data_IF_836831939436
#
_entry.id   IF_836831939436
#
_cell.length_a   1.000
_cell.length_b   1.000
_cell.length_c   1.000
_cell.angle_alpha   90.00
_cell.angle_beta   90.00
_cell.angle_gamma   90.00
#
_symmetry.space_group_name_H-M   'P 1'
#
loop_
_entity.id
_entity.type
_entity.pdbx_description
1 polymer ?
#
# COMPACT_ATOMS: atom_id res chain seq x y z
N UNK A 1 -95.92 33.69 15.05
CA UNK A 1 -94.27 33.68 15.60
C UNK A 1 -94.81 32.21 15.98
N UNK A 2 -92.92 31.66 16.27
CA UNK A 2 -91.86 31.23 16.99
C UNK A 2 -92.11 29.01 16.80
N UNK A 3 -91.56 29.07 15.52
CA UNK A 3 -90.88 27.60 15.25
C UNK A 3 -89.99 27.58 16.55
N UNK A 4 -89.83 26.39 17.20
CA UNK A 4 -88.56 25.95 18.53
C UNK A 4 -88.40 24.51 18.30
N UNK A 5 -87.20 24.56 17.32
CA UNK A 5 -86.57 23.34 16.59
C UNK A 5 -86.20 22.31 18.30
N UNK A 6 -86.70 20.96 18.18
CA UNK A 6 -86.29 20.07 19.77
C UNK A 6 -84.37 19.45 19.13
N UNK A 7 -83.57 19.74 19.85
CA UNK A 7 -82.42 19.37 19.48
C UNK A 7 -82.58 17.98 20.15
N UNK A 8 -82.65 16.82 18.94
CA UNK A 8 -81.89 15.33 19.60
C UNK A 8 -80.76 15.00 20.10
N UNK A 9 -80.67 15.18 20.85
CA UNK A 9 -79.08 14.74 21.47
C UNK A 9 -79.20 13.22 21.48
N UNK A 10 -78.33 12.69 20.51
CA UNK A 10 -78.19 11.28 20.06
C UNK A 10 -77.01 10.82 21.03
N UNK A 11 -77.22 9.87 21.82
CA UNK A 11 -76.18 9.30 22.39
C UNK A 11 -75.61 8.45 21.42
N UNK A 12 -74.15 7.92 21.38
CA UNK A 12 -73.57 6.77 20.92
C UNK A 12 -73.90 5.72 21.28
N UNK A 13 -74.72 5.04 19.86
CA UNK A 13 -75.01 3.76 20.81
C UNK A 13 -73.78 2.32 20.72
N UNK A 14 -74.40 1.47 21.94
CA UNK A 14 -73.74 0.47 22.21
C UNK A 14 -72.24 0.00 21.54
N UNK A 15 -72.77 0.27 20.12
CA UNK A 15 -72.09 -0.56 19.09
C UNK A 15 -70.51 0.61 18.61
N UNK A 16 -70.62 1.65 18.60
CA UNK A 16 -69.52 2.39 18.88
C UNK A 16 -68.46 2.65 19.47
N UNK A 17 -68.84 2.44 21.10
CA UNK A 17 -68.44 2.50 22.34
C UNK A 17 -67.46 1.32 22.17
N UNK A 18 -68.28 -0.01 21.12
CA UNK A 18 -67.22 -0.97 21.64
C UNK A 18 -66.04 -0.77 20.24
N UNK A 19 -66.16 -0.25 19.54
CA UNK A 19 -65.33 -0.22 18.67
C UNK A 19 -64.00 1.14 18.74
N UNK A 20 -64.75 2.07 19.61
CA UNK A 20 -63.79 3.15 20.08
C UNK A 20 -62.56 2.15 21.33
N UNK A 21 -63.23 1.22 21.79
CA UNK A 21 -62.50 0.38 22.75
C UNK A 21 -61.50 -0.36 21.85
N UNK A 22 -61.98 -1.10 21.34
CA UNK A 22 -61.16 -2.07 20.19
C UNK A 22 -60.13 -1.38 19.48
N UNK A 23 -60.40 -0.21 19.02
CA UNK A 23 -59.18 0.81 18.25
C UNK A 23 -58.06 1.43 19.47
N UNK A 24 -58.51 1.77 20.53
CA UNK A 24 -57.72 2.47 21.59
C UNK A 24 -56.82 0.91 22.77
N UNK A 25 -57.59 -0.39 22.32
CA UNK A 25 -56.72 -1.72 22.51
C UNK A 25 -54.96 -1.89 21.46
N UNK A 26 -55.82 -1.51 20.44
CA UNK A 26 -55.10 -2.14 19.33
C UNK A 26 -53.89 -0.87 19.46
N UNK A 27 -54.38 0.45 19.57
CA UNK A 27 -53.26 1.64 19.85
C UNK A 27 -52.09 0.70 20.81
N UNK A 28 -52.30 1.20 22.03
CA UNK A 28 -51.90 0.28 23.51
C UNK A 28 -50.98 -0.84 23.16
N UNK A 29 -51.59 -2.10 21.64
CA UNK A 29 -50.43 -3.10 21.56
C UNK A 29 -49.29 -2.36 20.77
N UNK A 30 -49.70 -1.55 19.82
CA UNK A 30 -48.19 -0.86 18.84
C UNK A 30 -47.64 -0.06 19.52
N UNK A 31 -48.08 0.86 20.93
CA UNK A 31 -47.39 1.73 21.45
C UNK A 31 -46.05 0.66 22.37
N UNK A 32 -46.93 -0.48 23.15
CA UNK A 32 -45.98 -1.51 23.76
C UNK A 32 -45.12 -2.42 22.99
N UNK A 33 -45.56 -2.53 21.86
CA UNK A 33 -44.31 -3.24 20.56
C UNK A 33 -43.21 -2.14 20.11
N UNK A 34 -43.82 -1.08 20.60
CA UNK A 34 -42.81 0.30 19.97
C UNK A 34 -41.68 0.10 21.10
N UNK A 35 -41.86 0.52 22.51
CA UNK A 35 -41.30 0.38 23.39
C UNK A 35 -40.73 -0.79 23.47
N UNK A 36 -40.57 -1.89 23.62
CA UNK A 36 -40.65 -3.05 23.76
C UNK A 36 -39.46 -3.36 22.89
N UNK A 37 -39.33 -2.88 21.32
CA UNK A 37 -38.65 -2.89 20.41
C UNK A 37 -37.35 -1.97 20.21
N UNK A 38 -38.16 -1.03 21.05
CA UNK A 38 -36.83 0.30 21.53
C UNK A 38 -35.95 0.02 22.72
N UNK A 39 -36.58 -0.97 23.73
CA UNK A 39 -35.84 -1.49 24.55
C UNK A 39 -34.96 -2.05 23.98
N UNK A 40 -34.87 -2.96 23.49
CA UNK A 40 -34.10 -4.26 22.98
C UNK A 40 -33.00 -3.52 21.52
N UNK A 41 -33.62 -2.83 21.41
CA UNK A 41 -32.33 -1.83 20.38
C UNK A 41 -31.43 -1.42 20.97
N UNK A 42 -32.13 -0.26 21.88
CA UNK A 42 -31.02 0.24 22.90
C UNK A 42 -30.03 -0.72 23.62
N UNK A 43 -30.30 -1.58 23.97
CA UNK A 43 -29.54 -2.80 24.66
C UNK A 43 -28.30 -2.99 23.65
N UNK A 44 -29.08 -3.27 22.00
CA UNK A 44 -28.27 -4.08 21.21
C UNK A 44 -27.05 -2.77 20.79
N UNK A 45 -27.28 -1.02 20.77
CA UNK A 45 -27.16 -0.46 20.15
C UNK A 45 -25.83 0.07 21.65
N UNK A 46 -25.82 -0.30 22.52
CA UNK A 46 -24.97 -0.17 23.71
C UNK A 46 -23.60 -0.87 23.85
N UNK A 47 -24.28 -2.29 23.55
CA UNK A 47 -23.49 -3.65 23.41
C UNK A 47 -22.43 -3.24 22.08
N UNK A 48 -23.61 -2.33 21.44
CA UNK A 48 -22.21 -2.48 19.75
C UNK A 48 -21.31 -1.29 20.18
N UNK A 49 -21.68 -0.23 20.13
CA UNK A 49 -21.13 1.20 20.80
C UNK A 49 -19.58 0.44 21.84
N UNK A 50 -20.00 -0.55 23.09
CA UNK A 50 -18.76 -1.01 23.55
C UNK A 50 -18.01 -1.21 22.52
N UNK A 51 -18.51 -2.88 22.17
CA UNK A 51 -17.75 -3.71 21.24
C UNK A 51 -16.80 -2.35 20.36
N UNK A 52 -17.18 -1.21 19.51
CA UNK A 52 -16.73 -0.26 18.55
C UNK A 52 -16.08 0.25 19.06
N UNK A 53 -15.89 1.00 20.37
CA UNK A 53 -14.60 1.47 21.37
C UNK A 53 -13.78 0.99 21.28
N UNK A 54 -13.50 -0.38 21.02
CA UNK A 54 -11.99 -0.96 21.54
C UNK A 54 -11.95 -1.50 19.92
N UNK A 55 -12.77 -1.76 18.60
CA UNK A 55 -12.67 -2.60 18.12
C UNK A 55 -12.86 -2.01 16.40
N UNK A 56 -11.57 -2.21 15.64
CA UNK A 56 -11.94 -1.54 14.19
C UNK A 56 -13.33 -1.99 13.49
N UNK A 57 -13.73 -0.72 13.03
CA UNK A 57 -14.95 -1.15 12.22
C UNK A 57 -15.20 -2.36 11.45
N UNK A 58 -15.41 -3.05 10.67
CA UNK A 58 -15.64 -4.55 10.20
C UNK A 58 -15.02 -4.53 8.79
N UNK A 59 -14.96 -3.35 7.83
CA UNK A 59 -14.52 -3.23 6.60
C UNK A 59 -12.97 -2.65 6.59
N UNK A 60 -12.13 -3.01 7.67
CA UNK A 60 -10.86 -2.20 7.47
C UNK A 60 -9.65 -2.51 7.51
N UNK A 61 -8.59 -2.65 6.63
CA UNK A 61 -7.57 -3.15 5.93
C UNK A 61 -6.49 -2.03 6.38
N UNK A 62 -5.17 -2.61 6.91
CA UNK A 62 -3.96 -1.92 6.74
C UNK A 62 -2.80 -2.41 5.94
N UNK A 63 -1.96 -2.11 5.34
CA UNK A 63 -1.50 -2.59 4.81
C UNK A 63 -1.33 -3.75 3.54
N UNK A 64 -3.12 -3.74 3.37
CA UNK A 64 -3.63 -5.05 2.68
C UNK A 64 -3.87 -5.80 3.50
N UNK A 65 -3.46 -5.86 4.68
CA UNK A 65 -3.75 -6.95 5.75
C UNK A 65 -5.28 -6.83 6.31
N UNK A 66 -6.82 -7.59 6.51
CA UNK A 66 -7.82 -7.42 7.18
C UNK A 66 -7.82 -7.22 8.64
N UNK A 67 -7.94 -6.08 8.91
CA UNK A 67 -8.01 -6.07 11.01
C UNK A 67 -9.42 -5.58 11.13
N UNK A 68 -10.54 -5.29 10.49
CA UNK A 68 -11.63 -5.58 10.84
C UNK A 68 -11.84 -6.26 12.38
N UNK A 69 -12.88 -5.70 12.80
CA UNK A 69 -13.13 -6.35 14.28
C UNK A 69 -12.24 -6.66 15.43
N UNK A 70 -10.77 -6.18 15.10
CA UNK A 70 -9.66 -6.48 15.72
C UNK A 70 -9.45 -5.21 16.84
N UNK A 71 -8.95 -5.59 17.73
CA UNK A 71 -8.66 -4.37 18.71
C UNK A 71 -7.11 -4.20 18.29
N UNK A 72 -6.86 -2.85 18.64
CA UNK A 72 -5.38 -2.27 18.14
C UNK A 72 -4.29 -2.82 18.15
N UNK A 73 -4.28 -3.81 19.69
CA UNK A 73 -2.91 -4.88 19.72
C UNK A 73 -3.16 -5.79 18.92
N UNK A 74 -4.04 -6.65 19.04
CA UNK A 74 -4.57 -7.86 18.36
C UNK A 74 -4.13 -7.14 16.30
N UNK A 75 -4.50 -6.11 15.93
CA UNK A 75 -4.41 -5.30 14.74
C UNK A 75 -3.00 -5.82 14.40
N UNK A 76 -2.43 -4.90 15.37
CA UNK A 76 -0.45 -4.81 15.26
C UNK A 76 -0.06 -5.89 15.17
N UNK A 77 -0.19 -6.67 16.22
CA UNK A 77 0.56 -8.38 16.22
C UNK A 77 0.03 -8.88 14.43
N UNK A 78 -1.01 -8.87 14.18
CA UNK A 78 -1.43 -9.44 13.00
C UNK A 78 -0.58 -9.04 11.65
N UNK A 79 -0.59 -7.29 11.59
CA UNK A 79 0.21 -6.46 10.45
C UNK A 79 1.80 -6.77 10.21
N UNK A 80 2.23 -6.84 11.69
CA UNK A 80 3.49 -7.40 11.86
C UNK A 80 3.94 -8.79 11.12
N UNK A 81 2.90 -9.90 11.47
CA UNK A 81 3.10 -11.26 11.15
C UNK A 81 2.85 -11.54 9.75
N UNK A 82 2.06 -10.74 8.99
CA UNK A 82 1.86 -10.44 7.45
C UNK A 82 2.28 -9.92 6.59
N UNK A 83 2.10 -8.26 7.34
CA UNK A 83 2.51 -7.70 6.07
C UNK A 83 3.78 -7.44 5.48
N UNK A 84 3.37 -7.27 3.95
CA UNK A 84 4.73 -6.76 3.39
C UNK A 84 5.38 -5.31 3.57
N UNK A 85 6.97 -5.37 3.75
CA UNK A 85 7.66 -3.84 4.04
C UNK A 85 8.66 -3.80 3.60
N UNK A 86 8.80 -4.55 1.93
CA UNK A 86 10.45 -4.41 1.73
C UNK A 86 9.95 -4.73 0.11
N UNK A 87 10.47 -3.75 -1.13
CA UNK A 87 10.00 -4.32 -2.51
C UNK A 87 11.63 -4.36 -2.46
N UNK A 88 11.91 -5.59 -4.01
CA UNK A 88 12.84 -6.26 -4.30
C UNK A 88 12.64 -6.10 -5.64
N UNK A 89 13.31 -5.33 -6.57
CA UNK A 89 13.66 -6.01 -7.89
C UNK A 89 14.47 -6.99 -8.50
N UNK A 90 14.06 -7.93 -8.86
CA UNK A 90 14.74 -9.33 -9.31
C UNK A 90 14.69 -9.32 -10.69
N UNK A 91 15.56 -9.57 -11.58
CA UNK A 91 15.82 -9.21 -12.85
C UNK A 91 14.48 -8.01 -13.26
N UNK A 92 13.73 -8.55 -14.23
CA UNK A 92 12.27 -7.94 -14.45
C UNK A 92 11.03 -7.60 -13.68
N UNK A 93 11.27 -8.04 -12.31
CA UNK A 93 9.88 -7.82 -11.57
C UNK A 93 10.08 -7.11 -10.63
N UNK A 94 9.26 -6.41 -9.57
CA UNK A 94 9.11 -6.04 -8.25
C UNK A 94 8.28 -6.52 -7.37
N UNK A 95 9.30 -7.64 -6.86
CA UNK A 95 8.31 -8.75 -5.95
C UNK A 95 8.51 -7.85 -5.02
N UNK A 96 7.53 -7.88 -3.78
CA UNK A 96 7.03 -7.41 -2.39
C UNK A 96 7.15 -8.67 -1.63
N UNK A 97 7.82 -8.55 -0.67
CA UNK A 97 8.09 -9.26 0.49
C UNK A 97 8.16 -8.53 1.94
N UNK A 98 8.65 -9.32 2.84
CA UNK A 98 8.43 -9.58 4.54
C UNK A 98 9.75 -9.47 4.23
N UNK A 99 10.68 -8.64 5.17
CA UNK A 99 12.17 -8.82 5.52
C UNK A 99 12.42 -7.82 7.08
N UNK A 100 11.28 -7.57 8.01
CA UNK A 100 11.33 -7.33 9.37
C UNK A 100 10.38 -8.20 10.14
N UNK A 101 10.00 -8.48 11.19
CA UNK A 101 9.03 -8.76 12.24
C UNK A 101 8.26 -7.47 12.80
N UNK A 102 9.01 -6.26 12.88
CA UNK A 102 8.20 -5.12 13.08
C UNK A 102 8.10 -3.80 12.13
N UNK A 103 6.69 -4.41 11.64
CA UNK A 103 6.51 -3.62 10.00
C UNK A 103 5.65 -1.91 10.54
N UNK A 104 4.55 -2.38 11.73
CA UNK A 104 4.17 -1.44 11.97
C UNK A 104 4.07 -0.95 14.05
N UNK A 105 4.03 0.05 14.20
CA UNK A 105 4.00 0.64 15.40
C UNK A 105 2.85 0.55 16.06
N UNK A 106 2.28 0.21 17.44
CA UNK A 106 1.33 -0.03 18.15
C UNK A 106 0.61 1.81 17.88
N UNK A 107 1.30 2.78 17.98
CA UNK A 107 1.13 4.38 17.91
C UNK A 107 0.65 4.77 16.68
N UNK A 108 0.91 3.99 15.84
CA UNK A 108 0.49 3.91 13.92
C UNK A 108 -0.69 3.43 13.99
N UNK A 109 -1.25 2.16 14.28
CA UNK A 109 -2.22 1.42 14.64
C UNK A 109 -3.46 2.15 14.83
N UNK A 110 -2.67 3.02 16.11
CA UNK A 110 -4.15 3.40 17.18
C UNK A 110 -4.07 4.71 16.17
N UNK A 111 -3.38 5.50 15.68
CA UNK A 111 -4.10 6.67 14.99
C UNK A 111 -4.67 6.24 13.70
N UNK A 112 -4.54 5.17 13.04
CA UNK A 112 -5.90 4.87 12.12
C UNK A 112 -6.85 4.03 12.53
N UNK A 113 -7.14 3.14 13.58
CA UNK A 113 -8.35 3.44 14.52
C UNK A 113 -9.39 4.60 14.96
N UNK A 114 -8.64 5.27 15.33
CA UNK A 114 -9.38 6.77 15.68
C UNK A 114 -10.09 7.62 14.34
N UNK A 115 -9.35 7.34 13.30
CA UNK A 115 -9.30 7.95 12.00
C UNK A 115 -10.84 7.41 11.53
N UNK A 116 -10.73 5.96 11.17
CA UNK A 116 -11.77 5.73 11.06
C UNK A 116 -13.18 5.34 12.18
N UNK A 117 -12.61 5.57 13.45
CA UNK A 117 -13.26 5.15 14.20
C UNK A 117 -14.96 6.04 14.37
N UNK A 118 -16.06 5.45 15.02
CA UNK A 118 -17.35 5.73 15.05
C UNK A 118 -18.08 4.92 16.23
N UNK A 119 -18.92 5.92 16.46
CA UNK A 119 -19.98 5.53 17.47
C UNK A 119 -20.35 4.42 17.55
N UNK A 120 -20.86 3.73 16.22
CA UNK A 120 -21.27 2.91 16.06
C UNK A 120 -21.00 1.83 15.29
N UNK A 121 -21.33 0.76 14.57
CA UNK A 121 -20.75 -0.04 13.78
C UNK A 121 -20.65 0.66 12.27
N UNK A 122 -19.85 0.30 11.91
CA UNK A 122 -19.91 1.07 10.31
C UNK A 122 -19.64 -0.11 9.44
N UNK A 123 -20.10 0.42 7.93
CA UNK A 123 -19.74 -0.75 6.89
C UNK A 123 -18.74 -0.19 6.26
N UNK A 124 -18.52 1.47 6.10
CA UNK A 124 -17.69 2.34 5.76
C UNK A 124 -16.29 1.38 5.17
N UNK A 125 -15.77 1.37 3.98
CA UNK A 125 -14.59 0.73 3.99
C UNK A 125 -13.05 1.65 4.24
N UNK A 126 -12.27 0.94 4.70
CA UNK A 126 -11.09 2.14 5.02
C UNK A 126 -10.01 1.01 4.16
N UNK A 127 -9.00 1.46 3.58
CA UNK A 127 -7.73 0.82 3.33
C UNK A 127 -6.47 1.71 3.70
N UNK A 128 -5.85 1.82 4.96
CA UNK A 128 -4.73 2.45 4.75
C UNK A 128 -3.73 1.46 4.12
N UNK A 129 -2.47 2.97 3.44
CA UNK A 129 -1.45 1.94 2.49
C UNK A 129 -0.36 2.78 3.23
N UNK A 130 0.76 1.44 2.39
CA UNK A 130 2.29 1.46 3.14
C UNK A 130 2.84 2.49 1.72
N UNK A 131 2.36 3.35 2.41
CA UNK A 131 3.46 5.01 1.55
C UNK A 131 4.63 4.44 1.30
N UNK A 132 5.63 4.26 2.22
CA UNK A 132 7.03 3.63 1.83
C UNK A 132 7.23 2.50 1.01
N UNK A 133 6.06 1.15 1.20
CA UNK A 133 6.46 0.38 0.33
C UNK A 133 5.77 0.50 -1.22
N UNK A 134 4.84 1.46 -1.32
CA UNK A 134 4.49 1.57 -1.80
C UNK A 134 5.32 2.98 -3.26
N UNK A 135 6.12 3.79 -2.98
CA UNK A 135 7.45 4.59 -3.39
C UNK A 135 8.41 3.71 -3.80
N UNK A 136 8.78 2.44 -2.95
CA UNK A 136 10.09 1.63 -3.05
C UNK A 136 9.54 1.06 -4.19
N UNK A 137 8.35 0.58 -4.50
CA UNK A 137 7.52 -0.33 -5.85
C UNK A 137 7.82 0.47 -6.70
N UNK A 138 7.57 2.00 -6.91
CA UNK A 138 7.41 2.97 -7.88
C UNK A 138 8.74 2.93 -7.98
N UNK A 139 9.65 3.07 -7.50
CA UNK A 139 11.18 3.59 -8.01
C UNK A 139 11.88 2.43 -8.43
N UNK A 140 11.78 1.41 -8.28
CA UNK A 140 12.07 -0.29 -8.42
C UNK A 140 11.69 -0.05 -9.74
N UNK A 141 10.49 0.09 -9.87
CA UNK A 141 9.38 0.06 -11.87
C UNK A 141 10.47 1.14 -12.26
N UNK A 142 10.58 2.40 -12.26
CA UNK A 142 11.65 3.49 -12.76
C UNK A 142 12.92 2.94 -13.29
N UNK A 143 13.45 2.16 -12.37
CA UNK A 143 14.91 1.56 -13.03
C UNK A 143 14.79 0.42 -13.57
N UNK A 144 13.55 -0.30 -13.35
CA UNK A 144 13.83 -1.96 -14.21
C UNK A 144 14.98 -1.74 -15.57
N UNK A 145 14.18 -0.84 -16.80
CA UNK A 145 14.98 -0.64 -18.20
C UNK A 145 15.98 0.37 -18.38
N UNK A 146 16.89 0.77 -17.00
CA UNK A 146 17.65 1.91 -17.22
C UNK A 146 19.21 1.24 -17.58
N UNK A 147 19.69 2.03 -18.70
CA UNK A 147 20.91 1.60 -18.91
C UNK A 147 22.06 2.73 -19.12
N UNK A 148 23.35 2.48 -19.05
CA UNK A 148 24.00 3.97 -19.20
C UNK A 148 25.47 3.57 -19.89
N UNK A 149 25.28 4.17 -21.06
CA UNK A 149 26.29 4.40 -22.00
C UNK A 149 27.10 4.74 -21.92
N UNK A 150 28.96 4.21 -21.73
CA UNK A 150 30.16 4.41 -21.21
C UNK A 150 30.62 4.45 -22.76
N UNK A 151 31.58 5.51 -23.02
CA UNK A 151 32.47 5.72 -24.47
C UNK A 151 34.19 5.27 -23.55
N UNK A 152 34.78 4.07 -24.07
CA UNK A 152 36.09 4.23 -23.68
C UNK A 152 36.58 3.48 -24.84
N UNK A 153 37.85 4.78 -25.09
CA UNK A 153 38.85 4.20 -25.78
C UNK A 153 38.21 4.08 -27.28
N UNK A 154 37.19 5.32 -27.97
CA UNK A 154 36.41 5.40 -28.92
C UNK A 154 35.11 4.08 -29.24
N UNK A 155 35.06 3.64 -28.09
CA UNK A 155 34.33 1.97 -28.20
C UNK A 155 33.23 2.35 -27.35
N UNK A 156 32.15 2.18 -27.52
CA UNK A 156 30.74 2.36 -26.80
C UNK A 156 30.36 0.46 -25.85
N UNK A 157 29.96 0.92 -25.33
CA UNK A 157 29.38 0.16 -24.12
C UNK A 157 28.34 -0.04 -23.55
N UNK A 158 27.19 -0.94 -23.54
CA UNK A 158 25.98 -0.37 -23.06
C UNK A 158 26.13 -1.09 -21.35
N UNK A 159 25.42 -1.01 -20.56
CA UNK A 159 25.36 -1.66 -19.08
C UNK A 159 24.18 -1.22 -19.14
N UNK A 160 23.18 -2.78 -19.02
CA UNK A 160 21.66 -2.78 -18.83
C UNK A 160 21.47 -3.05 -17.38
N UNK A 161 21.29 -2.03 -16.26
CA UNK A 161 20.73 -2.26 -15.26
C UNK A 161 20.21 -4.32 -14.85
N UNK A 162 19.62 -4.59 -15.51
CA UNK A 162 19.43 -6.52 -15.68
C UNK A 162 20.60 -7.22 -15.78
N UNK A 163 21.41 -6.63 -16.69
CA UNK A 163 22.65 -7.58 -16.89
C UNK A 163 23.51 -7.33 -15.89
N UNK A 164 23.62 -6.49 -14.99
CA UNK A 164 24.47 -5.58 -13.78
C UNK A 164 24.54 -5.83 -12.71
N UNK A 165 23.23 -5.89 -12.48
CA UNK A 165 22.49 -5.58 -11.26
C UNK A 165 21.06 -6.48 -11.12
N UNK A 166 21.29 -7.09 -11.18
CA UNK A 166 19.94 -8.48 -11.41
C UNK A 166 18.78 -8.13 -10.36
N UNK A 167 19.44 -8.24 -8.80
CA UNK A 167 18.68 -7.52 -8.05
C UNK A 167 18.88 -6.40 -7.75
N UNK A 168 18.18 -5.28 -7.08
CA UNK A 168 18.34 -4.19 -6.30
C UNK A 168 16.76 -3.74 -5.48
N UNK A 169 17.68 -3.45 -4.57
CA UNK A 169 16.17 -2.48 -3.41
C UNK A 169 16.06 -1.14 -3.52
N UNK A 170 15.38 -0.70 -2.85
CA UNK A 170 15.03 0.51 -2.44
C UNK A 170 14.94 0.60 -0.91
N UNK A 171 15.32 1.12 -0.41
CA UNK A 171 15.45 1.66 1.06
C UNK A 171 15.97 2.94 1.89
N UNK A 172 15.23 3.71 2.38
CA UNK A 172 15.89 4.72 3.16
C UNK A 172 16.21 5.81 2.55
N UNK A 173 15.17 5.96 1.28
CA UNK A 173 15.34 6.87 -0.06
C UNK A 173 16.51 6.63 -1.13
N UNK A 174 16.58 5.43 -1.45
CA UNK A 174 18.23 5.04 -2.15
C UNK A 174 17.81 3.55 -2.73
N UNK A 175 18.34 3.85 -3.65
CA UNK A 175 18.46 2.16 -4.45
C UNK A 175 20.06 1.81 -3.74
N UNK A 176 20.01 0.23 -3.38
CA UNK A 176 20.87 -0.31 -3.11
C UNK A 176 21.44 -1.62 -3.75
N UNK A 177 22.06 -1.60 -4.61
CA UNK A 177 23.30 -2.72 -5.60
C UNK A 177 23.77 -3.84 -5.02
N UNK A 178 23.30 -4.86 -4.44
CA UNK A 178 24.19 -5.49 -3.31
C UNK A 178 25.24 -6.71 -3.94
N UNK A 179 24.82 -6.64 -5.17
CA UNK A 179 25.86 -7.33 -6.12
C UNK A 179 26.85 -6.87 -7.03
N UNK A 180 27.84 -6.25 -6.63
CA UNK A 180 28.98 -5.76 -7.66
C UNK A 180 29.89 -6.39 -8.34
N UNK A 181 29.55 -7.77 -8.26
CA UNK A 181 30.39 -8.86 -9.15
C UNK A 181 30.78 -8.86 -10.48
N UNK A 182 29.42 -8.48 -10.62
CA UNK A 182 29.35 -8.81 -12.61
C UNK A 182 29.84 -7.72 -13.42
N UNK A 183 29.05 -5.99 -12.47
CA UNK A 183 29.83 -5.17 -13.17
C UNK A 183 31.65 -4.70 -13.16
N UNK A 184 31.78 -5.47 -12.07
CA UNK A 184 33.51 -5.69 -12.33
C UNK A 184 34.18 -6.42 -13.16
N UNK A 185 33.51 -7.72 -13.43
CA UNK A 185 33.82 -8.64 -14.46
C UNK A 185 33.99 -8.09 -15.87
N UNK A 186 32.95 -7.31 -15.89
CA UNK A 186 32.61 -6.69 -17.30
C UNK A 186 33.49 -5.62 -17.51
N UNK A 187 33.73 -4.87 -16.40
CA UNK A 187 34.74 -3.65 -16.39
C UNK A 187 36.21 -4.55 -16.60
N UNK A 188 36.49 -5.58 -16.06
CA UNK A 188 38.11 -6.08 -15.76
C UNK A 188 38.12 -7.08 -17.55
N UNK A 189 37.15 -6.97 -18.63
CA UNK A 189 36.84 -7.87 -20.15
C UNK A 189 37.18 -6.64 -20.04
N UNK A 190 36.37 -5.31 -20.55
CA UNK A 190 36.48 -3.90 -21.30
C UNK A 190 37.97 -3.78 -21.02
N UNK A 191 38.77 -3.07 -19.78
CA UNK A 191 40.06 -2.95 -19.63
C UNK A 191 40.71 -3.81 -20.58
N UNK A 192 40.64 -4.90 -20.43
CA UNK A 192 41.66 -6.21 -21.33
C UNK A 192 41.40 -5.97 -22.64
N UNK A 193 40.12 -5.33 -23.14
CA UNK A 193 39.97 -5.71 -24.55
C UNK A 193 40.14 -3.87 -24.86
N UNK A 194 40.39 -2.96 -23.85
CA UNK A 194 40.31 -1.40 -24.48
C UNK A 194 41.71 -0.93 -23.98
N UNK A 195 42.51 -1.47 -23.07
CA UNK A 195 44.08 -1.42 -22.87
C UNK A 195 44.79 -1.51 -24.07
N UNK A 196 45.50 -0.54 -24.20
CA UNK A 196 46.61 -0.40 -25.29
C UNK A 196 47.86 -0.93 -24.74
N UNK A 197 47.95 -0.77 -23.44
CA UNK A 197 49.25 -1.69 -21.95
C UNK A 197 49.17 -3.01 -22.54
N UNK A 198 50.08 -2.93 -23.32
CA UNK A 198 50.87 -4.68 -23.46
C UNK A 198 50.21 -4.92 -25.10
N UNK A 199 49.85 -3.89 -25.87
CA UNK A 199 49.30 -4.08 -26.98
C UNK A 199 50.40 -3.47 -28.02
N UNK A 200 51.03 -4.29 -29.08
CA UNK A 200 52.07 -3.96 -29.76
C UNK A 200 50.90 -3.81 -31.22
N UNK A 201 51.68 -2.16 -31.87
CA UNK A 201 50.49 -1.84 -33.36
C UNK A 201 51.69 -1.72 -34.42
N UNK A 202 51.48 -2.01 -35.50
CA UNK A 202 52.36 -1.50 -36.69
C UNK A 202 52.43 0.05 -36.83
N UNK A 203 53.79 0.31 -37.08
CA UNK A 203 54.11 1.80 -37.13
C UNK A 203 54.98 1.99 -38.51
N UNK A 204 54.30 2.86 -39.57
CA UNK A 204 54.86 3.00 -40.81
C UNK A 204 56.06 4.39 -40.44
N UNK A 205 57.05 3.87 -40.57
CA UNK A 205 57.95 4.67 -40.63
C UNK A 205 58.17 5.73 -42.18
N UNK A 206 58.65 6.74 -42.42
CA UNK A 206 58.95 7.83 -43.49
C UNK A 206 59.09 6.77 -44.51
N UNK A 207 60.03 6.20 -44.43
CA UNK A 207 60.66 5.27 -45.47
C UNK A 207 59.89 4.26 -46.35
N UNK A 208 58.12 4.03 -45.65
CA UNK A 208 57.34 2.97 -45.73
C UNK A 208 57.42 1.56 -44.87
N UNK A 209 58.44 1.52 -44.34
CA UNK A 209 58.78 0.17 -43.28
C UNK A 209 57.81 0.47 -42.09
N UNK A 210 57.37 -0.99 -42.11
CA UNK A 210 56.52 -1.33 -40.93
C UNK A 210 57.06 -2.05 -39.66
N UNK A 211 57.15 -1.04 -38.61
CA UNK A 211 57.99 -1.29 -36.76
C UNK A 211 56.60 -2.09 -35.88
N UNK A 212 57.18 -2.84 -35.21
CA UNK A 212 55.71 -2.67 -33.84
C UNK A 212 56.24 -2.06 -32.65
N UNK A 213 55.85 -1.35 -32.51
CA UNK A 213 55.71 -0.55 -31.41
C UNK A 213 54.76 -1.01 -30.17
N UNK A 214 55.72 -1.34 -29.02
CA UNK A 214 54.47 -1.66 -27.92
C UNK A 214 54.15 -0.70 -26.74
N UNK A 215 53.11 -1.09 -26.25
CA UNK A 215 52.90 1.09 -25.33
C UNK A 215 53.29 0.09 -24.07
N UNK A 216 53.44 0.86 -23.30
CA UNK A 216 54.44 0.63 -22.03
C UNK A 216 53.50 1.87 -20.94
N UNK A 217 52.69 2.27 -21.44
CA UNK A 217 51.96 3.85 -20.19
C UNK A 217 49.98 3.39 -21.08
N UNK A 218 49.42 3.57 -19.51
CA UNK A 218 47.90 3.21 -19.67
C UNK A 218 47.29 4.99 -19.99
N UNK A 219 46.62 4.98 -20.66
CA UNK A 219 46.11 6.55 -20.98
C UNK A 219 45.15 5.96 -20.25
N UNK A 220 44.61 6.58 -18.96
CA UNK A 220 43.61 6.54 -18.17
C UNK A 220 42.24 6.82 -18.44
N UNK A 221 41.73 5.84 -18.09
CA UNK A 221 39.96 5.41 -18.21
C UNK A 221 39.63 6.56 -17.75
N UNK A 222 39.02 7.62 -19.15
CA UNK A 222 37.97 9.07 -19.15
C UNK A 222 36.52 8.52 -19.21
N UNK A 223 35.82 7.98 -18.03
CA UNK A 223 34.49 7.68 -18.89
C UNK A 223 33.78 8.86 -18.19
N UNK A 224 33.33 9.13 -19.96
CA UNK A 224 32.37 10.54 -19.88
C UNK A 224 31.14 9.72 -20.32
N UNK A 225 30.12 10.04 -19.60
CA UNK A 225 28.77 10.05 -19.66
C UNK A 225 27.99 10.78 -20.40
N UNK A 226 27.78 10.33 -21.43
CA UNK A 226 26.49 11.03 -22.59
C UNK A 226 25.06 11.27 -21.84
#
# INVERSE_FOLDING_TARGET
MNNKNVEKNTHPTNNYRKWLIGILICLVIVLIAWLVVGHIQSKRNAEAEKFNASHFNSHVAIYDVPVGKLTVKKATAKINEKAKNSAVLNDDEVILKKNSDKVITNKKVQSYFEEQHTRYPSRKKWNFQNTELLKAKEKLNEIKDRQVKYTVNGKSFVFKRSEVFPTVTYESDKYVFSDTKILANKISNINKEVSTLHKSYDFQLPNGQVTKVKMKVMVGLSMRKS
#
